data_IF_337613610844
#
_entry.id   IF_337613610844
#
_cell.length_a   1.000
_cell.length_b   1.000
_cell.length_c   1.000
_cell.angle_alpha   90.00
_cell.angle_beta   90.00
_cell.angle_gamma   90.00
#
_symmetry.space_group_name_H-M   'P 1'
#
loop_
_entity.id
_entity.type
_entity.pdbx_description
1 polymer ?
#
# COMPACT_ATOMS: atom_id res chain seq x y z
N UNK A 1 6.76 20.94 -31.89
CA UNK A 1 7.73 20.23 -30.90
C UNK A 1 8.73 19.66 -31.68
N UNK A 2 9.97 20.07 -31.36
CA UNK A 2 11.36 18.91 -31.99
C UNK A 2 11.22 17.23 -31.85
N UNK A 3 10.94 16.44 -32.49
CA UNK A 3 11.30 15.11 -32.24
C UNK A 3 12.83 15.24 -31.71
N UNK A 4 12.94 14.17 -30.45
CA UNK A 4 13.81 14.09 -30.04
C UNK A 4 14.59 12.68 -31.39
N UNK A 5 15.88 12.96 -31.93
CA UNK A 5 16.52 12.63 -32.85
C UNK A 5 16.70 10.85 -31.77
N UNK A 6 16.44 9.88 -31.88
CA UNK A 6 16.72 8.33 -31.36
C UNK A 6 17.59 8.36 -31.86
N UNK A 7 19.07 8.25 -31.09
CA UNK A 7 20.31 7.53 -31.48
C UNK A 7 20.59 6.22 -31.26
N UNK A 8 20.56 5.46 -32.81
CA UNK A 8 20.89 4.24 -32.49
C UNK A 8 21.36 3.10 -31.14
N UNK A 9 20.77 2.58 -30.50
CA UNK A 9 21.13 1.81 -29.19
C UNK A 9 22.77 1.52 -29.74
N UNK A 10 23.73 1.75 -29.10
CA UNK A 10 25.08 1.21 -29.00
C UNK A 10 25.26 -0.26 -28.46
N UNK A 11 26.18 -1.01 -28.93
CA UNK A 11 26.02 -2.50 -28.27
C UNK A 11 26.18 -2.02 -26.84
N UNK A 12 25.35 -2.84 -25.69
CA UNK A 12 25.57 -2.53 -23.90
C UNK A 12 26.36 -3.22 -23.51
N UNK A 13 27.78 -3.07 -23.03
CA UNK A 13 28.33 -4.24 -21.91
C UNK A 13 27.46 -4.47 -21.01
N UNK A 14 27.88 -5.68 -20.06
CA UNK A 14 27.21 -5.63 -18.84
C UNK A 14 28.14 -4.57 -17.65
N UNK A 15 29.36 -4.29 -18.14
CA UNK A 15 29.53 -3.03 -17.09
C UNK A 15 29.29 -1.67 -17.31
N UNK A 16 28.41 -1.23 -18.13
CA UNK A 16 27.44 -0.22 -18.36
C UNK A 16 25.98 -0.35 -17.61
N UNK A 17 25.58 -1.55 -17.69
CA UNK A 17 24.58 -2.37 -17.02
C UNK A 17 24.81 -2.26 -15.09
N UNK A 18 25.93 -2.51 -14.47
CA UNK A 18 26.75 -2.53 -13.50
C UNK A 18 26.66 -1.02 -12.96
N UNK A 19 27.20 -0.04 -14.13
CA UNK A 19 27.65 1.18 -13.57
C UNK A 19 26.20 1.77 -13.56
N UNK A 20 25.15 2.03 -13.77
CA UNK A 20 23.42 2.49 -13.91
C UNK A 20 23.09 1.83 -12.73
N UNK A 21 23.40 0.45 -12.18
CA UNK A 21 22.60 0.14 -11.26
C UNK A 21 23.36 0.40 -9.83
N UNK A 22 22.48 1.98 -9.60
CA UNK A 22 23.36 2.70 -7.73
C UNK A 22 22.48 1.26 -6.83
N UNK A 23 23.64 1.36 -6.03
CA UNK A 23 23.33 0.60 -4.83
C UNK A 23 22.74 -0.55 -4.78
N UNK A 24 22.99 -1.44 -6.44
CA UNK A 24 22.40 -2.75 -6.66
C UNK A 24 21.13 -2.71 -6.44
N UNK A 25 20.44 -1.99 -6.46
CA UNK A 25 18.91 -1.78 -6.76
C UNK A 25 18.24 -2.38 -5.54
N UNK A 26 16.92 -1.54 -5.77
CA UNK A 26 16.03 -1.59 -4.49
C UNK A 26 15.84 -3.01 -4.43
N UNK A 27 15.26 -3.49 -2.77
CA UNK A 27 14.85 -5.33 -2.93
C UNK A 27 13.54 -5.00 -2.03
N UNK A 28 12.81 -5.67 -2.65
CA UNK A 28 10.98 -5.85 -2.26
C UNK A 28 10.93 -6.43 -1.09
N UNK A 29 12.09 -7.16 -0.51
CA UNK A 29 11.89 -7.36 0.99
C UNK A 29 12.55 -6.53 1.86
N UNK A 30 13.03 -5.85 1.65
CA UNK A 30 13.73 -4.78 2.73
C UNK A 30 12.39 -3.30 3.27
N UNK A 31 11.23 -3.65 3.63
CA UNK A 31 10.21 -2.91 3.76
C UNK A 31 10.06 -3.03 5.55
N UNK A 32 9.47 -1.81 5.74
CA UNK A 32 8.54 -1.60 7.13
C UNK A 32 7.15 -0.95 6.92
N UNK A 33 6.16 -1.70 7.63
CA UNK A 33 4.52 -1.19 7.52
C UNK A 33 4.47 -0.14 8.57
N UNK A 34 3.72 1.10 8.53
CA UNK A 34 3.58 1.40 9.98
C UNK A 34 2.13 1.75 9.91
N UNK A 35 1.16 0.78 10.32
CA UNK A 35 -0.33 1.44 10.43
C UNK A 35 -0.81 2.16 12.11
N UNK A 36 -1.84 3.38 11.69
CA UNK A 36 -2.24 4.01 12.55
C UNK A 36 -4.14 3.72 12.66
N UNK A 37 -4.27 3.05 13.68
CA UNK A 37 -5.97 2.78 14.04
C UNK A 37 -6.43 4.24 14.56
N UNK A 38 -7.87 4.68 13.59
CA UNK A 38 -8.40 5.61 14.71
C UNK A 38 -8.88 5.38 15.87
N UNK A 39 -8.94 6.82 16.45
CA UNK A 39 -9.42 6.91 17.55
C UNK A 39 -10.57 5.77 18.61
N UNK A 40 -11.81 5.65 17.48
CA UNK A 40 -13.28 4.72 17.66
C UNK A 40 -12.90 3.14 17.67
N UNK A 41 -11.44 3.05 17.17
CA UNK A 41 -11.14 1.79 17.30
C UNK A 41 -9.43 1.86 18.16
N UNK A 42 -9.71 2.11 19.14
CA UNK A 42 -7.92 2.52 20.09
C UNK A 42 -7.72 1.03 19.79
N UNK A 43 -6.17 1.01 19.47
CA UNK A 43 -5.11 -0.24 19.44
C UNK A 43 -4.07 0.56 20.64
N UNK A 44 -3.25 -0.70 21.42
CA UNK A 44 -2.16 -0.16 22.19
C UNK A 44 -1.12 -0.19 21.03
N UNK A 45 -0.26 0.23 22.22
CA UNK A 45 1.19 0.77 20.82
C UNK A 45 1.67 -0.93 20.94
N UNK A 46 1.46 -1.83 22.02
CA UNK A 46 2.27 -3.76 21.51
C UNK A 46 1.47 -3.82 20.07
N UNK A 47 0.13 -3.24 19.71
CA UNK A 47 -0.41 -3.89 18.38
C UNK A 47 0.15 -3.02 17.18
N UNK A 48 0.74 -1.89 17.36
CA UNK A 48 1.66 -1.02 16.43
C UNK A 48 2.49 -1.30 16.38
N UNK A 49 3.17 -1.66 17.10
CA UNK A 49 4.76 -2.15 17.07
C UNK A 49 4.61 -3.79 16.53
N UNK A 50 4.25 -4.55 16.85
CA UNK A 50 3.96 -5.72 16.24
C UNK A 50 3.30 -5.94 14.90
N UNK A 51 2.70 -4.84 14.85
CA UNK A 51 2.00 -4.67 13.27
C UNK A 51 3.09 -4.51 11.80
N UNK A 52 4.27 -3.40 13.04
CA UNK A 52 5.54 -3.43 11.74
C UNK A 52 6.32 -4.67 11.52
N UNK A 53 6.75 -5.61 12.61
CA UNK A 53 7.22 -6.78 12.22
C UNK A 53 6.35 -8.52 11.57
N UNK A 54 4.91 -8.06 11.88
CA UNK A 54 3.91 -9.18 11.45
C UNK A 54 3.60 -8.41 10.29
N UNK A 55 3.65 -7.80 9.18
CA UNK A 55 3.36 -7.53 8.13
C UNK A 55 4.49 -7.74 7.42
N UNK A 56 3.98 -9.32 6.54
CA UNK A 56 5.40 -10.10 5.72
C UNK A 56 4.96 -9.59 4.27
N UNK A 57 3.78 -8.94 4.16
CA UNK A 57 3.60 -8.08 2.49
C UNK A 57 2.84 -6.75 2.33
N UNK A 58 3.24 -6.02 1.48
CA UNK A 58 2.61 -5.05 1.42
C UNK A 58 2.43 -4.58 0.14
N UNK A 59 1.50 -4.82 -1.20
CA UNK A 59 1.41 -4.21 -2.49
C UNK A 59 1.14 -2.77 -2.63
N UNK A 60 2.48 -2.26 -2.57
CA UNK A 60 1.71 -0.21 -3.19
C UNK A 60 0.68 -0.41 -4.14
N UNK A 61 0.01 0.35 -4.15
CA UNK A 61 -1.30 0.56 -4.65
C UNK A 61 -0.88 1.31 -6.22
N UNK A 62 -1.91 0.84 -7.37
CA UNK A 62 -1.23 1.51 -8.65
C UNK A 62 -2.21 2.77 -8.06
N UNK A 63 -1.83 3.46 -9.49
CA UNK A 63 -2.45 5.27 -9.26
C UNK A 63 -2.47 4.91 -10.75
N UNK A 64 -4.05 5.26 -11.47
CA UNK A 64 -4.16 5.16 -12.33
C UNK A 64 -4.86 6.26 -13.36
N UNK A 65 -4.49 7.24 -14.32
CA UNK A 65 -5.30 8.16 -14.68
C UNK A 65 -5.99 7.66 -15.99
N UNK A 66 -7.30 7.31 -16.38
CA UNK A 66 -8.00 7.06 -17.72
C UNK A 66 -7.96 7.82 -18.37
N UNK A 67 -8.04 7.94 -19.94
CA UNK A 67 -8.04 8.26 -20.72
C UNK A 67 -9.28 8.52 -21.07
N UNK A 68 -9.65 9.83 -21.41
CA UNK A 68 -11.09 10.56 -22.09
C UNK A 68 -11.23 10.24 -23.60
N UNK A 69 -11.73 9.48 -24.13
CA UNK A 69 -11.91 9.41 -25.76
C UNK A 69 -12.62 10.72 -26.18
N UNK A 70 -11.98 11.29 -27.23
CA UNK A 70 -13.21 12.32 -27.89
C UNK A 70 -13.21 11.69 -29.10
N UNK A 71 -14.10 11.35 -29.98
CA UNK A 71 -14.30 11.35 -31.01
C UNK A 71 -14.24 12.25 -31.80
N UNK A 72 -13.54 12.00 -33.37
CA UNK A 72 -13.35 13.35 -34.17
C UNK A 72 -12.66 12.88 -35.40
N UNK A 73 -14.35 12.69 -36.27
CA UNK A 73 -14.13 12.13 -37.92
C UNK A 73 -13.31 11.16 -38.27
N UNK A 74 -14.08 10.16 -37.26
CA UNK A 74 -13.13 8.92 -37.72
C UNK A 74 -12.08 8.70 -36.42
N UNK A 75 -11.75 9.14 -36.03
CA UNK A 75 -10.39 9.20 -35.31
C UNK A 75 -11.02 9.38 -33.75
N UNK A 76 -9.96 8.67 -32.99
CA UNK A 76 -10.35 9.37 -31.27
C UNK A 76 -9.08 10.19 -31.01
N UNK A 77 -9.17 11.13 -30.50
CA UNK A 77 -8.09 11.89 -29.70
C UNK A 77 -8.46 11.54 -28.43
N UNK A 78 -7.58 11.31 -27.52
CA UNK A 78 -7.20 10.64 -26.24
C UNK A 78 -6.67 12.08 -25.14
N UNK A 79 -7.63 12.45 -24.48
CA UNK A 79 -7.15 13.17 -23.44
C UNK A 79 -6.71 12.99 -21.88
N UNK A 80 -6.31 12.98 -20.73
CA UNK A 80 -6.07 12.56 -19.90
C UNK A 80 -6.99 12.91 -19.13
N UNK A 81 -8.00 11.86 -17.97
CA UNK A 81 -8.72 11.65 -17.23
C UNK A 81 -8.49 11.86 -16.02
N UNK A 82 -9.71 11.48 -14.78
CA UNK A 82 -9.04 11.90 -13.48
C UNK A 82 -8.36 10.56 -13.25
N UNK A 83 -7.62 10.82 -12.14
CA UNK A 83 -7.04 9.82 -11.24
C UNK A 83 -7.43 9.34 -10.12
N UNK A 84 -7.34 8.00 -10.26
CA UNK A 84 -7.88 7.17 -9.20
C UNK A 84 -7.01 5.94 -8.34
N UNK A 85 -7.08 5.67 -7.65
CA UNK A 85 -6.32 4.87 -6.62
C UNK A 85 -6.51 3.52 -6.22
N UNK A 86 -5.78 1.99 -6.22
CA UNK A 86 -6.18 1.26 -6.32
C UNK A 86 -6.37 0.81 -4.42
N UNK A 87 -7.30 -0.60 -4.45
CA UNK A 87 -7.09 -0.91 -2.66
C UNK A 87 -5.72 -1.49 -2.61
N UNK A 88 -5.39 -0.86 -1.54
CA UNK A 88 -3.93 -1.66 -0.42
C UNK A 88 -4.34 -2.47 0.12
N UNK A 89 -3.33 -3.70 -0.09
CA UNK A 89 -3.57 -4.96 0.13
C UNK A 89 -2.15 -5.38 0.87
N UNK A 90 -2.19 -5.65 2.71
CA UNK A 90 -1.55 -6.06 3.24
C UNK A 90 -1.97 -7.22 3.51
N UNK A 91 -0.82 -8.19 3.86
CA UNK A 91 -0.47 -9.88 4.23
C UNK A 91 0.33 -9.51 5.34
N UNK A 92 -0.51 -10.23 6.60
CA UNK A 92 -0.05 -10.37 8.03
C UNK A 92 0.05 -11.89 8.55
N UNK A 93 1.05 -11.82 9.36
CA UNK A 93 1.05 -13.11 9.99
C UNK A 93 0.56 -12.82 11.26
N UNK A 94 -0.36 -14.19 11.65
CA UNK A 94 -1.25 -13.83 12.70
C UNK A 94 -0.25 -14.43 14.23
N UNK A 95 -0.70 -14.02 14.91
CA UNK A 95 0.14 -14.36 16.29
C UNK A 95 -1.06 -14.61 17.46
N UNK A 96 -0.39 -15.54 18.23
CA UNK A 96 -1.55 -16.36 19.20
C UNK A 96 -2.18 -15.79 19.91
N UNK A 97 -1.95 -14.35 20.18
CA UNK A 97 -2.79 -13.11 20.80
C UNK A 97 -4.06 -12.64 19.88
N UNK A 98 -3.78 -12.57 18.53
CA UNK A 98 -4.79 -12.28 17.66
C UNK A 98 -4.81 -10.77 17.73
N UNK A 99 -4.14 -10.10 18.04
CA UNK A 99 -4.21 -8.72 18.20
C UNK A 99 -3.93 -7.65 17.15
N UNK A 100 -3.68 -7.94 16.47
CA UNK A 100 -3.59 -6.97 14.89
C UNK A 100 -4.62 -7.47 14.13
N UNK A 101 -5.21 -8.68 14.18
CA UNK A 101 -6.73 -9.03 13.44
C UNK A 101 -7.60 -8.42 14.39
N UNK A 102 -7.71 -8.60 15.91
CA UNK A 102 -8.88 -8.12 16.75
C UNK A 102 -8.75 -6.68 16.66
N UNK A 103 -7.95 -6.17 16.50
CA UNK A 103 -7.62 -4.46 15.94
C UNK A 103 -8.50 -4.27 14.68
N UNK A 104 -7.93 -4.92 13.51
CA UNK A 104 -9.25 -4.87 11.90
C UNK A 104 -10.38 -5.19 12.40
N UNK A 105 -10.78 -5.87 13.45
CA UNK A 105 -12.40 -6.19 13.19
C UNK A 105 -12.69 -4.82 14.74
N UNK A 106 -12.06 -4.81 15.39
CA UNK A 106 -12.91 -3.88 15.92
C UNK A 106 -13.27 -2.40 14.85
N UNK A 107 -11.89 -2.14 14.41
CA UNK A 107 -12.50 -0.79 13.36
C UNK A 107 -13.60 -1.04 12.60
N UNK A 108 -13.43 -2.52 11.78
CA UNK A 108 -14.83 -2.61 10.91
C UNK A 108 -16.08 -2.50 11.71
N UNK A 109 -15.51 -2.98 13.17
CA UNK A 109 -17.54 -2.88 13.88
C UNK A 109 -17.49 -1.69 14.13
N UNK A 110 -16.83 -0.91 14.10
CA UNK A 110 -16.66 0.49 14.48
C UNK A 110 -17.59 1.02 13.77
N UNK A 111 -17.32 1.06 12.12
CA UNK A 111 -17.68 1.61 10.78
C UNK A 111 -18.99 1.13 10.61
N UNK A 112 -18.77 0.18 10.83
CA UNK A 112 -20.38 -0.97 10.77
C UNK A 112 -21.02 -1.85 11.86
N UNK A 113 -20.88 -1.27 12.90
CA UNK A 113 -21.64 -2.73 13.97
C UNK A 113 -22.44 -3.89 13.66
N UNK A 114 -22.13 -4.79 13.79
CA UNK A 114 -22.85 -6.51 13.46
C UNK A 114 -23.77 -6.52 14.19
N UNK A 115 -24.07 -5.84 15.32
CA UNK A 115 -25.03 -6.56 15.81
C UNK A 115 -26.53 -5.42 15.58
N UNK A 116 -26.53 -4.77 15.50
CA UNK A 116 -27.71 -3.30 14.47
C UNK A 116 -27.51 -2.30 13.67
N UNK A 117 -26.50 -2.43 13.10
CA UNK A 117 -26.24 -2.13 11.72
C UNK A 117 -25.65 -0.38 11.96
N UNK A 118 -25.88 -0.41 13.61
CA UNK A 118 -25.08 1.18 13.47
C UNK A 118 -23.41 1.54 12.97
N UNK A 119 -23.32 2.69 13.27
CA UNK A 119 -22.12 2.88 12.98
C UNK A 119 -21.46 4.74 13.29
N UNK A 120 -20.06 4.67 12.87
CA UNK A 120 -20.02 6.35 12.84
C UNK A 120 -19.84 7.04 11.00
N UNK A 121 -20.87 7.49 10.94
CA UNK A 121 -21.18 8.23 9.69
C UNK A 121 -20.15 9.59 9.25
N UNK A 122 -19.32 10.04 10.36
CA UNK A 122 -18.41 10.91 10.25
C UNK A 122 -16.58 10.19 9.87
N UNK A 123 -16.65 10.80 8.65
CA UNK A 123 -15.63 9.74 7.45
C UNK A 123 -14.22 10.23 8.53
N UNK A 124 -13.83 11.37 9.03
CA UNK A 124 -12.65 11.70 9.94
C UNK A 124 -12.23 11.08 10.94
N UNK A 125 -13.80 10.05 11.66
CA UNK A 125 -13.20 9.62 13.29
C UNK A 125 -12.96 8.04 12.73
N UNK A 126 -12.92 7.21 11.64
CA UNK A 126 -13.32 5.96 11.22
C UNK A 126 -11.77 6.13 10.35
N UNK A 127 -11.49 6.92 9.26
CA UNK A 127 -10.53 7.29 8.50
C UNK A 127 -8.81 6.75 9.45
N UNK A 128 -7.57 6.77 8.94
CA UNK A 128 -6.35 6.82 9.46
C UNK A 128 -5.76 7.20 8.41
N UNK A 129 -4.35 7.21 9.08
CA UNK A 129 -2.92 7.43 7.79
C UNK A 129 -2.24 5.81 7.88
N UNK A 130 -1.68 5.49 7.03
CA UNK A 130 -0.72 4.77 7.07
C UNK A 130 0.77 4.97 5.87
N UNK A 131 1.71 4.12 6.76
CA UNK A 131 3.38 4.84 5.55
C UNK A 131 3.65 3.57 5.45
N UNK A 132 4.47 2.87 4.61
CA UNK A 132 5.00 2.06 4.07
C UNK A 132 6.39 2.52 3.72
N UNK A 133 7.56 2.13 4.48
CA UNK A 133 8.61 2.82 4.31
C UNK A 133 10.23 1.69 3.26
N UNK A 134 10.37 1.60 2.52
CA UNK A 134 11.66 1.15 1.61
C UNK A 134 12.92 1.56 2.39
N UNK A 135 13.61 0.06 2.78
CA UNK A 135 15.07 0.77 2.96
C UNK A 135 15.83 -0.01 2.14
N UNK A 136 16.92 0.91 2.46
CA UNK A 136 18.55 -0.14 1.87
C UNK A 136 19.02 -1.23 2.64
N UNK A 137 20.44 -1.69 2.61
CA UNK A 137 20.76 -2.95 3.45
C UNK A 137 21.29 -2.30 4.43
N UNK A 138 21.46 -1.17 5.08
CA UNK A 138 22.32 -0.74 5.86
C UNK A 138 20.95 -0.24 6.64
N UNK A 139 19.31 -0.23 6.36
CA UNK A 139 18.33 -0.36 7.60
C UNK A 139 18.26 1.59 7.31
N UNK A 140 18.21 2.07 6.19
CA UNK A 140 18.06 3.18 5.49
C UNK A 140 17.24 3.59 5.04
N UNK A 141 15.98 4.73 5.10
CA UNK A 141 14.69 4.36 4.65
C UNK A 141 15.30 5.69 2.94
N UNK A 142 15.65 4.73 2.31
CA UNK A 142 15.27 5.14 1.12
C UNK A 142 14.24 5.94 0.24
N UNK A 143 12.79 5.63 0.44
CA UNK A 143 11.57 5.69 0.02
C UNK A 143 10.24 5.84 1.34
N UNK A 144 9.69 6.92 1.39
CA UNK A 144 8.76 6.88 1.87
C UNK A 144 7.77 6.84 1.27
N UNK A 145 6.12 6.13 1.45
CA UNK A 145 4.84 5.88 0.96
C UNK A 145 3.83 6.47 1.87
N UNK A 146 3.30 7.61 2.02
CA UNK A 146 1.90 7.72 2.81
C UNK A 146 0.93 7.64 2.18
N UNK A 147 0.13 6.99 2.97
CA UNK A 147 -1.27 6.95 2.29
C UNK A 147 -2.48 7.30 3.45
N UNK A 148 -3.09 7.97 2.77
CA UNK A 148 -4.13 9.11 3.15
C UNK A 148 -5.60 8.85 3.49
N UNK A 149 -6.22 8.84 4.60
CA UNK A 149 -7.77 8.46 4.72
C UNK A 149 -7.98 7.04 4.39
N UNK A 150 -7.03 6.12 4.87
CA UNK A 150 -6.99 4.51 4.67
C UNK A 150 -8.44 4.18 5.80
N UNK A 151 -8.99 3.25 5.14
CA UNK A 151 -10.08 2.29 6.39
C UNK A 151 -10.14 1.20 5.77
N UNK A 152 -10.20 -0.48 6.31
CA UNK A 152 -10.32 -1.89 6.27
C UNK A 152 -11.93 -1.89 5.59
N UNK A 153 -11.69 -2.31 4.15
CA UNK A 153 -13.14 -2.43 3.14
C UNK A 153 -13.04 -4.14 3.33
N UNK A 154 -11.89 -5.18 3.23
CA UNK A 154 -12.36 -6.63 3.77
C UNK A 154 -11.05 -6.96 4.98
N UNK A 155 -11.02 -7.98 5.43
CA UNK A 155 -10.22 -8.72 6.37
C UNK A 155 -10.66 -10.26 5.93
N UNK A 156 -9.45 -10.79 5.15
CA UNK A 156 -9.74 -12.25 4.32
C UNK A 156 -10.19 -13.42 5.75
N UNK A 157 -10.98 -14.43 5.22
CA UNK A 157 -11.05 -15.51 5.88
C UNK A 157 -9.96 -16.25 6.09
N UNK A 158 -9.65 -17.32 6.71
CA UNK A 158 -8.54 -17.44 7.65
C UNK A 158 -8.96 -18.98 7.40
N UNK A 159 -7.92 -20.25 6.76
CA UNK A 159 -8.59 -21.97 6.57
C UNK A 159 -8.08 -22.43 7.74
N UNK A 160 -8.68 -23.22 8.51
CA UNK A 160 -8.10 -24.37 9.52
C UNK A 160 -8.16 -25.10 9.01
N UNK A 161 -7.17 -26.35 9.00
CA UNK A 161 -7.52 -27.67 8.83
C UNK A 161 -6.23 -28.61 9.75
N UNK A 162 -6.34 -29.26 9.93
CA UNK A 162 -6.16 -30.18 10.89
C UNK A 162 -4.75 -30.77 9.94
N UNK A 163 -4.53 -30.70 9.19
CA UNK A 163 -3.39 -31.29 7.73
C UNK A 163 -2.25 -30.42 8.08
N UNK A 164 -2.81 -29.08 8.06
CA UNK A 164 -1.88 -27.82 8.31
C UNK A 164 -1.04 -27.64 9.47
N UNK A 165 0.18 -28.80 9.89
CA UNK A 165 0.41 -29.05 11.25
C UNK A 165 1.93 -27.47 10.94
N UNK A 166 2.59 -27.31 10.04
CA UNK A 166 3.33 -26.86 9.57
C UNK A 166 3.85 -25.29 9.27
N UNK A 167 2.45 -24.94 9.27
CA UNK A 167 2.56 -23.44 8.28
C UNK A 167 1.73 -22.66 9.82
N UNK A 168 1.99 -21.48 9.42
CA UNK A 168 1.85 -20.12 10.52
C UNK A 168 0.79 -19.84 9.32
N UNK A 169 -0.13 -19.05 10.34
CA UNK A 169 -1.45 -18.56 10.05
C UNK A 169 -1.28 -16.88 9.76
N UNK A 170 -2.00 -16.85 7.89
CA UNK A 170 -1.70 -15.60 7.46
C UNK A 170 -3.22 -15.32 7.23
N UNK A 171 -3.45 -13.87 7.33
CA UNK A 171 -4.05 -13.05 6.56
C UNK A 171 -4.34 -12.33 5.99
N UNK A 172 -4.87 -11.62 4.88
CA UNK A 172 -5.02 -10.37 4.76
C UNK A 172 -6.04 -9.27 4.85
N UNK A 173 -5.38 -8.14 4.52
CA UNK A 173 -6.12 -6.89 4.92
C UNK A 173 -6.57 -6.12 3.63
N UNK A 174 -7.70 -5.78 2.96
CA UNK A 174 -7.99 -5.04 2.15
C UNK A 174 -8.51 -3.64 2.55
N UNK A 175 -7.44 -2.63 2.41
CA UNK A 175 -7.55 -0.81 2.89
C UNK A 175 -8.28 -0.17 1.66
N UNK A 176 -9.03 0.68 1.52
CA UNK A 176 -9.76 1.95 0.51
C UNK A 176 -8.56 2.67 0.87
N UNK A 177 -8.21 3.78 0.28
CA UNK A 177 -6.91 4.46 0.47
C UNK A 177 -7.70 5.90 -0.81
N UNK A 178 -7.51 6.87 -0.08
CA UNK A 178 -8.09 8.14 -1.13
C UNK A 178 -6.95 8.26 -1.79
N UNK A 179 -5.63 8.76 -1.72
CA UNK A 179 -4.71 8.88 -2.32
C UNK A 179 -3.59 8.80 -1.90
N UNK A 180 -2.45 8.65 -2.28
CA UNK A 180 -0.94 8.41 -1.42
C UNK A 180 -0.11 9.45 -2.28
N UNK A 181 1.34 9.88 -0.87
CA UNK A 181 2.16 10.51 -1.62
C UNK A 181 3.72 9.59 -1.41
N UNK A 182 4.19 9.94 -2.09
CA UNK A 182 5.47 9.77 -2.05
C UNK A 182 6.77 10.69 -1.71
N UNK A 183 7.82 10.42 -0.85
CA UNK A 183 9.05 10.97 -0.37
C UNK A 183 10.38 10.22 -0.54
N UNK A 184 11.39 10.62 -0.66
CA UNK A 184 12.59 10.83 -0.61
C UNK A 184 13.36 10.32 -2.21
N UNK A 185 14.00 9.01 -1.86
CA UNK A 185 15.56 9.04 -3.39
C UNK A 185 14.08 8.63 -4.84
N UNK A 186 14.20 9.61 -5.43
CA UNK A 186 13.85 9.80 -6.64
C UNK A 186 12.75 11.04 -6.49
N UNK A 187 12.25 11.99 -5.60
CA UNK A 187 11.92 13.16 -5.57
C UNK A 187 10.68 13.20 -5.04
N UNK A 188 10.22 13.87 -4.75
CA UNK A 188 9.06 13.96 -4.06
C UNK A 188 7.59 13.92 -4.26
N UNK A 189 6.43 13.12 -4.52
CA UNK A 189 5.27 13.09 -5.13
C UNK A 189 4.15 13.43 -3.72
N UNK A 190 4.41 14.62 -4.04
CA UNK A 190 3.11 15.43 -2.59
C UNK A 190 2.25 15.97 -3.53
N UNK A 191 1.04 16.34 -3.08
CA UNK A 191 -0.27 16.93 -3.43
C UNK A 191 0.43 18.77 -3.31
N UNK A 192 0.11 19.15 -4.35
CA UNK A 192 0.57 20.87 -4.76
C UNK A 192 -0.37 21.81 -3.25
#
# INVERSE_FOLDING_TARGET
MARQQLNPPALRKISDFKSKLTGGGARPNLFEVSLAFPGIAPSDNNVLDKARFLVKAAALPASNVAPIDVPFRGRILKIAGDRTFDTWTVTVINDTDFAIRGAFEKWMNAINNVADATGESNPSNYKSDAYVFQLNREGETLRTYRFYDVFPTNVSQIELSYDSSDTIEEFTVELQVQYWEAYGEGGDITAP
#
